data_IF_291001860819
#
_entry.id   IF_291001860819
#
_cell.length_a   1.000
_cell.length_b   1.000
_cell.length_c   1.000
_cell.angle_alpha   90.00
_cell.angle_beta   90.00
_cell.angle_gamma   90.00
#
_symmetry.space_group_name_H-M   'P 1'
#
loop_
_entity.id
_entity.type
_entity.pdbx_description
1 polymer ?
#
# COMPACT_ATOMS: atom_id res chain seq x y z
N UNK A 1 -24.97 -11.72 -3.98
CA UNK A 1 -23.77 -10.81 -3.85
C UNK A 1 -22.44 -11.05 -4.65
N UNK A 2 -21.91 -10.46 -5.71
CA UNK A 2 -21.05 -11.44 -6.76
C UNK A 2 -19.44 -11.41 -5.41
N UNK A 3 -19.11 -12.43 -5.21
CA UNK A 3 -18.05 -13.34 -4.28
C UNK A 3 -17.03 -12.23 -4.89
N UNK A 4 -16.69 -11.91 -5.99
CA UNK A 4 -15.28 -10.99 -6.94
C UNK A 4 -15.83 -9.92 -7.24
N UNK A 5 -16.78 -9.53 -6.22
CA UNK A 5 -17.07 -7.47 -6.54
C UNK A 5 -15.95 -6.87 -6.45
N UNK A 6 -15.13 -7.23 -5.40
CA UNK A 6 -13.59 -6.18 -5.50
C UNK A 6 -13.12 -6.10 -6.49
N UNK A 7 -12.62 -7.27 -7.67
CA UNK A 7 -12.06 -7.15 -8.86
C UNK A 7 -12.67 -6.58 -10.01
N UNK A 8 -13.85 -6.50 -10.07
CA UNK A 8 -14.87 -5.47 -10.84
C UNK A 8 -14.76 -4.07 -10.45
N UNK A 9 -14.55 -3.97 -9.22
CA UNK A 9 -14.36 -2.27 -8.45
C UNK A 9 -12.89 -2.29 -8.84
N UNK A 10 -12.08 -3.07 -8.18
CA UNK A 10 -10.47 -2.11 -8.10
C UNK A 10 -9.77 -2.76 -9.55
N UNK A 11 -10.04 -3.15 -10.75
CA UNK A 11 -9.98 -3.35 -11.82
C UNK A 11 -9.81 -2.15 -13.05
N UNK A 12 -11.28 -2.03 -13.27
CA UNK A 12 -11.64 -0.74 -13.18
C UNK A 12 -10.97 0.62 -13.12
N UNK A 13 -10.66 0.78 -11.80
CA UNK A 13 -10.59 2.00 -10.49
C UNK A 13 -8.89 1.98 -11.12
N UNK A 14 -8.23 1.20 -11.64
CA UNK A 14 -6.39 0.88 -11.18
C UNK A 14 -5.94 2.32 -11.69
N UNK A 15 -6.48 3.11 -12.31
CA UNK A 15 -5.73 4.47 -12.92
C UNK A 15 -6.08 5.45 -11.58
N UNK A 16 -7.57 5.45 -11.39
CA UNK A 16 -7.90 6.56 -10.68
C UNK A 16 -8.01 6.68 -9.31
N UNK A 17 -7.58 5.13 -8.65
CA UNK A 17 -7.60 4.84 -7.13
C UNK A 17 -6.59 5.75 -6.48
N UNK A 18 -5.37 6.14 -7.13
CA UNK A 18 -4.67 7.21 -6.23
C UNK A 18 -5.28 8.89 -6.17
N UNK A 19 -6.49 9.15 -6.94
CA UNK A 19 -7.02 10.73 -7.06
C UNK A 19 -7.73 10.46 -5.88
N UNK A 20 -8.04 9.16 -5.11
CA UNK A 20 -8.80 9.51 -3.97
C UNK A 20 -8.42 10.01 -2.83
N UNK A 21 -9.29 10.56 -2.04
CA UNK A 21 -8.80 11.93 -0.69
C UNK A 21 -7.88 10.84 0.42
N UNK A 22 -8.58 9.48 0.30
CA UNK A 22 -7.78 9.39 1.25
C UNK A 22 -6.06 8.30 0.79
N UNK A 23 -5.75 8.98 -0.44
CA UNK A 23 -4.36 8.58 -0.50
C UNK A 23 -3.68 9.14 -0.40
N UNK A 24 -3.62 10.40 -0.59
CA UNK A 24 -3.54 11.93 -0.69
C UNK A 24 -2.48 11.92 0.36
N UNK A 25 -2.60 11.42 1.30
CA UNK A 25 -1.91 11.95 2.82
C UNK A 25 -0.94 11.01 3.01
N UNK A 26 -0.17 9.82 2.09
CA UNK A 26 0.80 8.90 2.20
C UNK A 26 2.29 9.23 2.76
N UNK A 27 2.75 10.31 2.46
CA UNK A 27 4.00 11.24 3.60
C UNK A 27 3.52 10.83 4.70
N UNK A 28 2.39 11.51 5.53
CA UNK A 28 2.17 12.39 6.81
C UNK A 28 1.74 10.82 7.93
N UNK A 29 1.33 9.45 6.97
CA UNK A 29 1.19 8.42 7.46
C UNK A 29 2.39 7.70 7.37
N UNK A 30 3.54 7.81 6.46
CA UNK A 30 4.65 7.31 6.83
C UNK A 30 5.23 7.72 8.10
N UNK A 31 5.25 8.86 7.73
CA UNK A 31 5.95 9.73 9.33
C UNK A 31 5.67 9.17 10.52
N UNK A 32 4.33 9.08 10.11
CA UNK A 32 3.68 8.63 11.47
C UNK A 32 4.16 7.13 11.72
N UNK A 33 4.20 6.11 10.98
CA UNK A 33 4.59 4.90 11.54
C UNK A 33 5.76 4.66 11.30
N UNK A 34 6.75 5.38 11.27
CA UNK A 34 8.29 5.60 11.46
C UNK A 34 7.96 5.77 12.84
N UNK A 35 7.64 7.12 13.00
CA UNK A 35 7.69 7.48 14.76
C UNK A 35 7.49 6.98 15.81
N UNK A 36 6.49 5.76 15.19
CA UNK A 36 5.14 5.32 16.32
C UNK A 36 6.02 3.86 16.62
N UNK A 37 6.25 3.08 15.65
CA UNK A 37 6.31 1.55 15.13
C UNK A 37 7.57 0.90 14.55
N UNK A 38 7.96 1.69 13.27
CA UNK A 38 9.17 1.30 12.62
C UNK A 38 10.09 1.65 13.31
N UNK A 39 10.76 1.12 14.14
CA UNK A 39 12.12 2.03 14.70
C UNK A 39 13.43 1.43 13.86
N UNK A 40 13.38 0.17 13.25
CA UNK A 40 14.13 -0.54 13.11
C UNK A 40 14.36 -0.81 11.35
N UNK A 41 15.11 -0.19 10.39
CA UNK A 41 14.57 -0.77 8.93
C UNK A 41 15.24 -2.42 8.79
N UNK A 42 15.51 -2.93 9.58
CA UNK A 42 15.42 -4.52 9.42
C UNK A 42 14.40 -5.51 9.18
N UNK A 43 13.34 -4.50 10.34
CA UNK A 43 12.21 -4.75 10.35
C UNK A 43 11.28 -5.83 9.20
N UNK A 44 10.38 -6.86 9.90
CA UNK A 44 9.99 -7.16 8.46
C UNK A 44 8.42 -6.91 8.52
N UNK A 45 7.92 -6.44 7.60
CA UNK A 45 7.02 -5.25 7.17
C UNK A 45 5.85 -6.37 6.28
N UNK A 46 4.11 -6.51 6.95
CA UNK A 46 3.28 -6.81 5.74
C UNK A 46 2.55 -5.80 5.49
N UNK A 47 2.41 -5.48 4.44
CA UNK A 47 1.34 -4.02 4.30
C UNK A 47 0.25 -5.07 2.81
N UNK A 48 -0.93 -4.91 3.85
CA UNK A 48 -2.38 -5.89 3.23
C UNK A 48 -3.20 -5.57 3.01
N UNK A 49 -3.89 -5.29 1.45
CA UNK A 49 -4.66 -4.59 0.95
C UNK A 49 -3.39 -3.38 0.52
N UNK A 50 -2.17 -3.69 -0.31
CA UNK A 50 -0.97 -2.50 -0.52
C UNK A 50 -1.50 -1.54 -1.57
N UNK A 51 -2.58 -1.82 -2.49
CA UNK A 51 -2.92 -1.18 -3.69
C UNK A 51 -1.81 -1.11 -4.46
N UNK A 52 -1.64 -0.05 -4.85
CA UNK A 52 -0.68 0.05 -6.09
C UNK A 52 0.58 0.56 -5.37
N UNK A 53 0.99 -0.18 -3.93
CA UNK A 53 2.32 -0.12 -3.19
C UNK A 53 2.63 1.25 -2.41
N UNK A 54 1.77 2.36 -2.23
CA UNK A 54 2.01 3.56 -2.17
C UNK A 54 2.50 3.64 -0.78
N UNK A 55 1.99 2.95 0.79
CA UNK A 55 3.38 2.79 1.45
C UNK A 55 4.32 1.76 1.56
N UNK A 56 4.57 1.03 1.16
CA UNK A 56 5.49 -0.04 0.44
C UNK A 56 6.74 0.18 -0.01
N UNK A 57 6.26 1.54 -1.11
CA UNK A 57 7.80 2.09 -2.03
C UNK A 57 8.03 2.67 -1.18
N UNK A 58 7.39 3.44 -0.61
CA UNK A 58 7.87 4.93 0.49
C UNK A 58 8.59 4.54 1.36
N UNK A 59 8.32 3.58 1.88
CA UNK A 59 9.07 2.84 3.47
C UNK A 59 10.53 2.04 2.71
N UNK A 60 10.35 1.83 1.65
CA UNK A 60 11.54 1.57 0.33
C UNK A 60 12.30 2.34 0.22
N UNK A 61 12.29 3.57 -0.46
CA UNK A 61 12.54 4.75 -0.41
C UNK A 61 13.54 5.26 1.02
N UNK A 62 12.39 4.70 2.16
CA UNK A 62 13.42 5.43 3.89
C UNK A 62 14.28 4.19 4.23
N UNK A 63 14.54 3.18 3.36
CA UNK A 63 15.82 2.44 3.68
C UNK A 63 15.24 0.93 3.89
N UNK A 64 13.63 0.50 4.27
CA UNK A 64 13.26 -0.48 4.77
C UNK A 64 13.74 -1.60 3.72
N UNK A 65 14.14 -3.02 4.35
CA UNK A 65 14.46 -3.75 3.11
C UNK A 65 13.43 -4.80 3.34
N UNK A 66 12.73 -5.25 4.20
CA UNK A 66 11.71 -6.79 4.31
C UNK A 66 10.76 -5.86 4.07
N UNK A 67 10.12 -5.65 3.34
CA UNK A 67 8.50 -5.36 3.03
C UNK A 67 7.52 -6.31 1.74
N UNK A 68 7.02 -6.68 2.77
CA UNK A 68 5.74 -7.83 1.27
C UNK A 68 4.75 -7.16 1.36
N UNK A 69 4.58 -6.40 0.41
CA UNK A 69 2.89 -5.78 -0.11
C UNK A 69 2.24 -7.33 -0.76
N UNK A 70 0.52 -6.97 -0.21
CA UNK A 70 -0.34 -8.21 -0.86
C UNK A 70 -1.46 -7.47 -1.46
N UNK A 71 -2.07 -7.76 -2.11
CA UNK A 71 -3.54 -7.36 -2.58
C UNK A 71 -4.45 -8.23 -3.41
N UNK A 72 -5.58 -8.55 -3.55
CA UNK A 72 -6.23 -9.67 -4.08
C UNK A 72 -6.46 -9.03 -5.43
N UNK A 73 -6.14 -7.70 -6.07
CA UNK A 73 -6.63 -7.04 -6.98
C UNK A 73 -5.22 -7.31 -7.57
N UNK A 74 -4.87 -8.43 -8.99
CA UNK A 74 -4.33 -8.71 -9.61
C UNK A 74 -3.37 -7.35 -10.64
N UNK A 75 -4.49 -6.31 -10.60
CA UNK A 75 -3.99 -5.06 -11.53
C UNK A 75 -3.45 -4.06 -10.68
N UNK A 76 -3.53 -4.42 -9.28
CA UNK A 76 -2.82 -3.43 -8.06
C UNK A 76 -1.23 -3.33 -8.28
N UNK A 77 -1.22 -4.88 -7.96
CA UNK A 77 0.46 -5.30 -8.26
C UNK A 77 1.12 -5.45 -9.56
N UNK A 78 2.09 -4.86 -10.01
CA UNK A 78 2.65 -4.49 -11.56
C UNK A 78 4.13 -5.38 -11.02
#
# INVERSE_FOLDING_TARGET
MNPEWYKEYFEEMGIEYEDYPFTQNTENEIKWMIKEYLTNPEMKILDVGCGTGRHAINLATKGYKNITGIDLSPSMIR
#
